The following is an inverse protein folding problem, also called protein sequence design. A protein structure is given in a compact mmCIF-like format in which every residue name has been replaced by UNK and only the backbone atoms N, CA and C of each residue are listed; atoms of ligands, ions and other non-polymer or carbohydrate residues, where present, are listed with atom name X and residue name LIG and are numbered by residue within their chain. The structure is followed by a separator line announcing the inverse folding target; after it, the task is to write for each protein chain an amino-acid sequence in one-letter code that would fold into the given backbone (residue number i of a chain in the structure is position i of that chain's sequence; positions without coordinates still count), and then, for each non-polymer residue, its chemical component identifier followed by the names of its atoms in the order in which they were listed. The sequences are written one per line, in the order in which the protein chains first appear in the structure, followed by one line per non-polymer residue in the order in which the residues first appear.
data_IF_458764658367
#
_entry.id   IF_458764658367
#
_cell.length_a   1.000
_cell.length_b   1.000
_cell.length_c   1.000
_cell.angle_alpha   90.00
_cell.angle_beta   90.00
_cell.angle_gamma   90.00
#
_symmetry.space_group_name_H-M   'P 1'
#
loop_
_entity.id
_entity.type
_entity.pdbx_description
1 polymer ?
#
# COMPACT_ATOMS: atom_id res chain seq x y z
N UNK A 1 18.76 11.12 -4.03
CA UNK A 1 17.84 10.57 -4.71
C UNK A 1 16.26 10.88 -4.53
N UNK A 2 15.42 10.94 -4.79
CA UNK A 2 13.94 10.67 -4.32
C UNK A 2 13.43 9.31 -5.04
N UNK A 3 12.83 9.01 -4.06
CA UNK A 3 12.27 7.51 -4.45
C UNK A 3 10.81 7.73 -5.78
N UNK A 4 10.34 8.73 -5.50
CA UNK A 4 9.72 8.89 -7.13
C UNK A 4 10.15 9.28 -8.27
N UNK A 5 11.49 9.24 -8.12
CA UNK A 5 12.46 9.05 -9.25
C UNK A 5 12.65 8.03 -10.36
N UNK A 6 12.50 7.07 -9.32
CA UNK A 6 12.89 5.96 -9.85
C UNK A 6 11.93 4.78 -9.90
N UNK A 7 10.26 4.96 -9.64
CA UNK A 7 9.18 4.43 -10.34
C UNK A 7 8.98 4.43 -11.43
N UNK A 8 9.07 3.13 -12.33
CA UNK A 8 8.81 3.20 -13.69
C UNK A 8 6.98 3.24 -13.42
N UNK A 9 6.42 4.82 -13.30
CA UNK A 9 5.37 4.74 -14.28
C UNK A 9 4.67 4.14 -15.18
N UNK A 10 3.63 3.59 -15.19
CA UNK A 10 2.71 3.15 -16.33
C UNK A 10 1.21 3.63 -16.33
N UNK A 11 0.88 3.84 -17.39
CA UNK A 11 -0.52 4.81 -17.87
C UNK A 11 -1.23 3.99 -17.41
N UNK A 12 -2.68 4.09 -16.63
CA UNK A 12 -3.62 3.91 -16.35
C UNK A 12 -3.08 3.36 -14.83
N UNK A 13 -2.27 3.35 -14.41
CA UNK A 13 -1.93 2.58 -13.00
C UNK A 13 -2.24 3.80 -11.75
N UNK A 14 -2.52 3.21 -10.50
CA UNK A 14 -2.61 4.27 -9.63
C UNK A 14 -1.77 4.60 -8.45
N UNK A 15 -1.06 5.57 -8.09
CA UNK A 15 0.06 5.73 -7.51
C UNK A 15 -0.46 6.07 -6.03
N UNK A 16 -0.41 5.54 -4.72
CA UNK A 16 -0.74 6.00 -3.48
C UNK A 16 0.25 6.29 -2.57
N UNK A 17 0.31 7.96 -2.22
CA UNK A 17 1.38 8.10 -1.57
C UNK A 17 0.99 8.98 0.30
N UNK A 18 2.04 8.80 0.68
CA UNK A 18 1.84 9.21 1.95
C UNK A 18 2.58 10.97 1.93
N UNK A 19 1.49 11.59 2.77
CA UNK A 19 1.85 13.06 3.10
C UNK A 19 3.79 13.62 2.89
N UNK A 20 4.32 12.70 3.47
CA UNK A 20 6.13 12.95 2.99
C UNK A 20 6.43 12.82 1.89
N UNK A 21 5.75 12.47 0.88
CA UNK A 21 6.16 12.18 -0.66
C UNK A 21 5.16 13.41 -1.15
N UNK A 22 4.82 14.77 -1.01
CA UNK A 22 4.52 15.49 -1.45
C UNK A 22 5.19 16.19 -1.98
N UNK A 23 5.24 16.32 -3.60
CA UNK A 23 6.43 16.96 -4.45
C UNK A 23 5.27 17.68 -5.77
N UNK A 24 4.66 18.46 -6.08
CA UNK A 24 3.80 18.98 -6.93
C UNK A 24 4.12 18.64 -8.28
N UNK A 25 5.68 18.96 -8.77
CA UNK A 25 6.38 18.99 -9.76
C UNK A 25 6.27 17.20 -9.83
N UNK A 26 6.42 16.60 -9.18
CA UNK A 26 6.32 14.86 -9.78
C UNK A 26 4.60 14.24 -9.35
N UNK A 27 4.20 14.52 -9.00
CA UNK A 27 2.83 14.42 -8.83
C UNK A 27 2.26 14.59 -10.30
N UNK A 28 2.74 16.31 -10.81
CA UNK A 28 2.01 16.52 -12.17
C UNK A 28 2.80 15.95 -13.04
N UNK A 29 4.03 15.25 -13.02
CA UNK A 29 4.74 14.49 -14.11
C UNK A 29 3.59 13.01 -14.26
N UNK A 30 3.35 12.69 -13.14
CA UNK A 30 2.69 11.58 -12.56
C UNK A 30 1.25 11.55 -13.74
N UNK A 31 0.31 12.98 -13.46
CA UNK A 31 -0.72 13.19 -14.57
C UNK A 31 -0.02 12.89 -15.99
N UNK A 32 0.60 13.54 -16.06
CA UNK A 32 1.35 13.53 -17.76
C UNK A 32 1.56 12.05 -18.61
N UNK A 33 2.08 11.39 -17.78
CA UNK A 33 2.21 9.88 -17.72
C UNK A 33 0.50 9.51 -17.97
N UNK A 34 -0.50 10.15 -17.60
CA UNK A 34 -1.70 9.43 -18.25
C UNK A 34 -1.63 8.04 -16.50
N UNK A 35 -1.07 8.68 -15.77
CA UNK A 35 -1.54 7.87 -14.59
C UNK A 35 -2.16 8.21 -13.70
N UNK A 36 -2.98 7.78 -12.57
CA UNK A 36 -3.59 8.38 -11.50
C UNK A 36 -2.79 8.63 -10.15
N UNK A 37 -2.75 9.62 -9.39
CA UNK A 37 -2.46 9.54 -7.83
C UNK A 37 -3.50 9.68 -6.71
N UNK A 38 -3.23 9.46 -5.73
CA UNK A 38 -4.02 9.63 -4.34
C UNK A 38 -2.79 10.12 -3.16
N UNK A 39 -2.96 11.09 -2.35
CA UNK A 39 -1.88 11.39 -1.86
C UNK A 39 -2.72 12.14 -0.51
N UNK A 40 -2.03 11.97 0.82
CA UNK A 40 -2.35 12.90 1.77
C UNK A 40 -2.32 14.52 1.83
N UNK A 41 -2.97 15.13 2.22
CA UNK A 41 -2.95 16.50 1.39
C UNK A 41 -2.36 17.13 3.15
N UNK A 42 -1.40 18.21 3.10
CA UNK A 42 -0.79 19.19 4.17
C UNK A 42 -2.07 20.00 5.03
N UNK A 43 -1.99 19.88 6.31
CA UNK A 43 -2.94 20.63 6.74
C UNK A 43 -2.85 22.14 6.38
N UNK A 44 -1.83 22.89 5.45
CA UNK A 44 -1.57 23.91 5.82
C UNK A 44 -1.38 24.48 3.86
N UNK A 45 -2.28 23.91 3.14
CA UNK A 45 -2.70 23.50 1.43
C UNK A 45 -3.28 24.37 1.09
N UNK A 46 -2.88 25.92 0.49
CA UNK A 46 -3.58 26.35 0.13
C UNK A 46 -4.30 25.98 -1.47
N UNK A 47 -5.60 25.89 -1.20
CA UNK A 47 -6.21 25.58 -2.61
C UNK A 47 -7.66 26.53 -2.77
N UNK A 48 -7.78 26.59 -4.15
CA UNK A 48 -8.86 27.25 -4.54
C UNK A 48 -10.22 26.21 -4.61
N UNK A 49 -11.09 26.71 -4.68
CA UNK A 49 -12.79 25.31 -4.99
C UNK A 49 -12.92 26.29 -6.21
N UNK A 50 -12.92 25.68 -7.06
CA UNK A 50 -13.77 25.56 -8.18
C UNK A 50 -15.37 25.43 -8.42
N UNK A 51 -15.03 24.03 -8.01
CA UNK A 51 -16.29 23.35 -7.74
C UNK A 51 -16.87 22.27 -7.00
N UNK A 52 -17.55 21.98 -6.44
CA UNK A 52 -18.20 21.18 -5.26
C UNK A 52 -18.92 20.19 -6.15
N UNK A 53 -18.90 18.55 -5.97
CA UNK A 53 -19.18 17.76 -6.07
C UNK A 53 -20.37 16.93 -5.23
N UNK A 54 -20.93 16.29 -5.68
CA UNK A 54 -22.18 15.95 -4.80
C UNK A 54 -21.39 14.28 -3.63
N UNK A 55 -21.86 14.56 -2.61
CA UNK A 55 -21.26 13.62 -1.79
C UNK A 55 -22.67 12.74 -0.98
N UNK A 56 -22.23 11.66 -0.34
CA UNK A 56 -22.77 10.62 -0.07
C UNK A 56 -22.24 10.50 1.54
N UNK A 57 -22.84 11.31 2.62
CA UNK A 57 -22.49 11.41 4.01
C UNK A 57 -22.75 9.94 4.61
N UNK A 58 -23.34 9.29 4.29
CA UNK A 58 -23.41 8.00 4.84
C UNK A 58 -22.69 7.06 4.41
N UNK A 59 -21.05 7.31 3.57
CA UNK A 59 -20.41 6.61 3.13
C UNK A 59 -18.82 7.24 4.13
N UNK A 60 -19.63 8.69 5.04
CA UNK A 60 -18.29 9.35 5.93
C UNK A 60 -17.20 10.31 4.71
N UNK A 61 -17.73 10.67 3.59
CA UNK A 61 -17.38 11.64 3.01
C UNK A 61 -17.61 12.88 3.23
N UNK A 62 -16.98 13.70 3.80
CA UNK A 62 -17.23 15.19 4.25
C UNK A 62 -17.05 15.94 3.07
N UNK A 63 -16.57 16.37 2.10
CA UNK A 63 -16.56 17.10 0.96
C UNK A 63 -15.96 16.59 -0.24
N UNK A 64 -16.21 16.71 -1.37
CA UNK A 64 -15.61 16.95 -2.70
C UNK A 64 -15.64 17.62 -3.76
N UNK A 65 -14.30 18.10 -4.01
CA UNK A 65 -14.49 19.87 -4.76
C UNK A 65 -13.15 19.29 -5.47
N UNK A 66 -13.36 20.37 -6.72
CA UNK A 66 -12.62 20.28 -7.67
C UNK A 66 -11.51 22.00 -7.97
N UNK A 67 -10.46 21.49 -7.96
CA UNK A 67 -9.96 23.40 -7.69
C UNK A 67 -8.54 23.16 -8.14
N UNK A 68 -7.73 24.26 -7.56
CA UNK A 68 -6.23 24.41 -7.90
C UNK A 68 -5.60 24.62 -6.52
N UNK A 69 -4.22 24.76 -6.95
CA UNK A 69 -3.17 24.61 -5.62
C UNK A 69 -3.16 25.94 -6.37
N UNK A 70 -2.98 27.35 -5.15
CA UNK A 70 -2.88 28.81 -4.73
C UNK A 70 -1.49 29.07 -3.97
N UNK A 71 -0.51 28.55 -4.45
CA UNK A 71 0.59 29.07 -4.17
C UNK A 71 1.52 29.56 -4.88
N UNK A 72 2.42 30.55 -5.25
CA UNK A 72 3.39 31.15 -6.10
C UNK A 72 4.11 29.96 -6.46
N UNK A 73 4.65 28.87 -6.09
CA UNK A 73 5.46 27.91 -6.54
C UNK A 73 4.55 26.33 -7.08
N UNK A 74 3.46 26.22 -6.20
CA UNK A 74 2.90 24.72 -5.93
C UNK A 74 2.09 24.71 -7.13
N UNK A 75 1.37 26.28 -7.32
CA UNK A 75 0.40 26.28 -8.56
C UNK A 75 1.28 26.50 -10.13
N UNK A 76 2.95 26.40 -10.24
CA UNK A 76 3.54 26.83 -11.53
C UNK A 76 3.87 24.98 -10.95
N UNK A 77 4.12 24.26 -9.88
CA UNK A 77 4.65 22.92 -10.59
C UNK A 77 3.31 22.02 -10.58
N UNK A 78 1.78 22.40 -9.91
CA UNK A 78 0.76 21.97 -10.55
C UNK A 78 -0.19 22.42 -11.06
N UNK A 79 -0.23 23.14 -12.45
CA UNK A 79 -1.06 24.15 -13.02
C UNK A 79 -2.35 23.81 -13.30
N UNK A 80 -2.08 22.30 -13.81
CA UNK A 80 -4.16 21.71 -13.38
C UNK A 80 -4.82 21.47 -12.29
N UNK A 81 -6.19 21.18 -12.86
CA UNK A 81 -7.44 20.96 -11.48
C UNK A 81 -6.41 19.87 -10.90
N UNK A 82 -6.93 19.59 -9.74
CA UNK A 82 -6.94 18.66 -8.63
C UNK A 82 -8.35 18.40 -8.06
N UNK A 83 -8.89 17.59 -7.69
CA UNK A 83 -9.68 16.87 -7.05
C UNK A 83 -9.35 16.52 -5.32
N UNK A 84 -10.10 17.55 -4.74
CA UNK A 84 -9.98 17.32 -2.72
C UNK A 84 -10.81 16.49 -2.13
N UNK A 85 -10.68 15.04 -1.47
CA UNK A 85 -11.81 14.77 -1.05
C UNK A 85 -11.59 14.78 0.46
N UNK A 86 -12.69 15.11 1.12
CA UNK A 86 -12.45 15.25 2.73
C UNK A 86 -13.13 14.25 2.81
N UNK A 87 -12.98 13.01 3.75
CA UNK A 87 -13.41 11.92 4.64
C UNK A 87 -12.58 12.06 6.14
N UNK A 88 -13.89 11.07 6.56
CA UNK A 88 -13.90 11.12 7.97
C UNK A 88 -13.85 10.06 8.51
N UNK A 89 -12.49 9.28 9.07
CA UNK A 89 -12.27 8.11 9.77
C UNK A 89 -13.09 8.06 11.10
N UNK A 90 -13.94 7.24 11.00
CA UNK A 90 -14.93 7.21 12.33
C UNK A 90 -14.34 6.38 13.68
N UNK A 91 -13.16 5.36 13.01
CA UNK A 91 -12.20 4.74 14.02
C UNK A 91 -11.20 5.28 14.81
N UNK A 92 -10.41 6.72 13.81
CA UNK A 92 -9.36 6.99 13.96
C UNK A 92 -9.66 8.31 14.83
N UNK A 93 -11.42 8.73 14.59
CA UNK A 93 -12.28 9.79 15.18
C UNK A 93 -11.04 11.41 14.22
N UNK A 94 -10.70 11.31 13.27
CA UNK A 94 -9.95 12.15 12.54
C UNK A 94 -10.71 12.38 11.07
N UNK A 95 -10.47 13.97 10.49
CA UNK A 95 -10.59 14.29 9.21
C UNK A 95 -9.46 14.20 8.61
N UNK A 96 -9.14 13.22 7.62
CA UNK A 96 -8.27 13.03 6.06
C UNK A 96 -8.50 13.56 5.21
N UNK A 97 -7.88 14.42 4.27
CA UNK A 97 -8.11 15.52 3.25
C UNK A 97 -7.17 14.37 2.40
N UNK A 98 -7.80 14.14 1.14
CA UNK A 98 -7.11 13.26 0.03
C UNK A 98 -6.51 14.66 -1.98
N UNK A 99 -6.35 14.98 -1.79
CA UNK A 99 -5.71 14.87 -3.38
C UNK A 99 -5.69 13.83 -4.64
N UNK A 100 -6.21 13.81 -5.46
CA UNK A 100 -6.01 12.77 -6.69
C UNK A 100 -6.06 13.98 -8.01
N UNK A 101 -5.65 13.42 -9.01
CA UNK A 101 -5.85 13.89 -10.15
C UNK A 101 -6.85 12.90 -11.21
N UNK A 102 -7.88 12.23 -10.62
CA UNK A 102 -8.66 11.35 -11.04
C UNK A 102 -10.02 11.65 -10.66
N UNK A 103 -10.64 11.87 -11.55
CA UNK A 103 -12.20 12.71 -11.54
C UNK A 103 -13.45 11.97 -11.99
N UNK A 104 -12.97 10.42 -11.84
CA UNK A 104 -13.77 9.57 -12.48
C UNK A 104 -13.79 8.34 -11.35
N UNK A 105 -13.40 8.05 -10.58
CA UNK A 105 -13.36 7.53 -9.46
C UNK A 105 -14.64 8.39 -8.13
N UNK A 106 -15.24 7.66 -7.84
CA UNK A 106 -16.48 8.08 -6.74
C UNK A 106 -15.40 8.74 -5.54
N UNK A 107 -15.80 9.43 -4.85
CA UNK A 107 -14.76 9.88 -3.36
C UNK A 107 -14.79 8.65 -1.84
N UNK A 108 -15.57 7.99 -2.10
CA UNK A 108 -15.23 6.91 -1.04
C UNK A 108 -14.27 6.05 -1.86
N UNK A 109 -14.14 5.42 -2.71
CA UNK A 109 -13.04 4.86 -3.55
C UNK A 109 -11.96 5.63 -3.35
N UNK A 110 -11.72 6.92 -3.70
CA UNK A 110 -10.46 7.50 -3.67
C UNK A 110 -10.05 7.35 -1.87
N UNK A 111 -10.77 7.18 -0.82
CA UNK A 111 -10.63 6.99 0.70
C UNK A 111 -10.27 6.23 0.86
N UNK A 112 -11.09 4.78 -0.08
CA UNK A 112 -10.83 3.11 0.22
C UNK A 112 -9.13 2.92 -0.28
N UNK A 113 -8.99 3.27 -1.34
CA UNK A 113 -7.80 3.20 -1.95
C UNK A 113 -6.86 3.89 -0.88
N UNK A 114 -6.30 5.23 -0.65
CA UNK A 114 -5.64 5.06 0.83
C UNK A 114 -5.79 4.91 1.79
N UNK A 115 -7.06 4.00 2.55
CA UNK A 115 -7.34 3.33 3.34
C UNK A 115 -6.13 2.00 3.32
N UNK A 116 -6.23 1.27 1.89
CA UNK A 116 -5.24 0.13 2.12
C UNK A 116 -4.00 0.74 1.65
N UNK A 117 -3.50 1.43 1.93
CA UNK A 117 -2.11 2.09 1.84
C UNK A 117 -1.56 1.22 3.45
N UNK A 118 -2.43 1.42 4.27
CA UNK A 118 -1.51 0.67 5.80
C UNK A 118 -1.49 -0.67 5.08
N UNK A 119 -2.51 -1.57 4.57
CA UNK A 119 -1.61 -2.58 4.59
C UNK A 119 -0.12 -2.88 4.10
N UNK A 120 -0.03 -1.70 3.93
CA UNK A 120 1.85 -2.21 3.41
C UNK A 120 2.26 -2.19 4.63
N UNK A 121 1.90 -1.82 5.43
CA UNK A 121 2.87 -1.26 6.90
C UNK A 121 2.40 -2.57 7.97
N UNK A 122 1.23 -3.01 7.12
CA UNK A 122 0.93 -4.20 8.53
C UNK A 122 1.78 -5.42 7.81
N UNK A 123 1.74 -5.47 6.13
CA UNK A 123 2.99 -6.00 5.44
C UNK A 123 4.20 -6.21 5.72
N UNK A 124 5.00 -5.06 6.15
CA UNK A 124 5.87 -4.88 6.78
C UNK A 124 6.51 -5.32 7.92
N UNK A 125 5.46 -5.08 8.97
CA UNK A 125 5.27 -5.72 10.00
C UNK A 125 5.23 -7.06 10.28
N UNK A 126 4.63 -7.74 9.49
CA UNK A 126 4.58 -9.33 9.46
C UNK A 126 5.86 -9.59 9.17
N UNK A 127 6.36 -9.19 8.22
CA UNK A 127 8.11 -9.85 7.61
C UNK A 127 8.83 -9.98 8.73
N UNK A 128 8.85 -8.28 9.59
CA UNK A 128 10.07 -8.16 10.15
C UNK A 128 9.57 -8.89 11.56
N UNK A 129 8.13 -9.66 12.06
CA UNK A 129 7.94 -10.24 12.80
C UNK A 129 8.07 -12.07 13.05
N UNK A 130 8.36 -12.26 11.32
CA UNK A 130 8.50 -13.67 11.53
C UNK A 130 9.03 -13.84 10.38
N UNK A 131 9.70 -13.41 9.98
CA UNK A 131 10.92 -13.73 8.55
C UNK A 131 12.58 -13.35 9.62
N UNK A 132 12.21 -13.14 10.83
CA UNK A 132 13.53 -12.68 11.17
C UNK A 132 14.52 -11.53 10.64
N UNK A 133 14.22 -10.74 10.02
CA UNK A 133 14.85 -9.98 9.39
C UNK A 133 15.41 -8.78 10.00
N UNK A 134 15.69 -8.85 11.48
CA UNK A 134 15.82 -7.82 12.12
C UNK A 134 17.30 -8.00 12.04
N UNK A 135 17.65 -8.94 12.29
CA UNK A 135 19.61 -9.72 12.27
C UNK A 135 19.84 -9.55 10.68
N UNK A 136 20.91 -8.99 9.98
CA UNK A 136 21.53 -8.94 8.85
C UNK A 136 23.03 -9.65 9.01
N UNK A 137 23.29 -11.09 8.56
CA UNK A 137 24.19 -11.80 8.57
C UNK A 137 26.00 -10.87 7.83
N UNK A 138 25.42 -10.55 6.77
CA UNK A 138 26.28 -9.33 6.36
C UNK A 138 26.06 -7.39 6.39
N UNK A 139 26.83 -6.30 6.34
CA UNK A 139 26.85 -5.25 6.72
C UNK A 139 26.49 -4.32 5.32
N UNK A 140 27.17 -5.37 4.04
CA UNK A 140 27.13 -4.64 2.68
C UNK A 140 25.77 -4.69 2.35
N UNK A 141 25.71 -3.41 1.62
CA UNK A 141 24.22 -2.91 0.97
C UNK A 141 23.01 -3.89 0.02
N UNK A 142 24.85 -4.70 -0.37
CA UNK A 142 23.38 -6.16 -1.23
C UNK A 142 23.38 -7.11 -0.41
N UNK A 143 24.07 -7.47 0.56
CA UNK A 143 23.30 -8.39 1.85
C UNK A 143 22.42 -8.30 2.40
N UNK A 144 21.58 -7.06 2.70
CA UNK A 144 20.72 -6.78 3.13
C UNK A 144 19.46 -6.64 1.89
N UNK A 145 19.91 -6.74 0.99
CA UNK A 145 19.33 -6.37 -0.14
C UNK A 145 18.56 -7.83 -0.38
N UNK A 146 19.24 -8.56 -0.72
CA UNK A 146 19.26 -10.00 -0.89
C UNK A 146 18.09 -9.93 0.19
N UNK A 147 18.42 -10.19 1.37
CA UNK A 147 17.86 -10.84 2.81
C UNK A 147 16.31 -10.18 2.52
N UNK A 148 15.89 -8.78 2.44
CA UNK A 148 14.94 -8.43 2.31
C UNK A 148 13.94 -9.21 1.05
N UNK A 149 14.48 -9.09 0.19
CA UNK A 149 14.55 -9.64 -1.06
C UNK A 149 13.84 -11.42 -1.33
N UNK A 150 14.83 -11.90 -0.17
CA UNK A 150 14.51 -13.68 0.15
C UNK A 150 13.15 -13.31 0.89
N UNK A 151 12.84 -12.75 1.81
CA UNK A 151 12.27 -12.43 2.89
C UNK A 151 10.79 -11.54 1.94
N UNK A 152 10.81 -11.56 0.92
CA UNK A 152 9.18 -10.88 0.39
C UNK A 152 9.07 -12.50 -0.32
N UNK A 153 10.25 -12.54 -1.20
CA UNK A 153 9.70 -13.92 -2.07
C UNK A 153 9.57 -15.07 -1.16
N UNK A 154 9.97 -15.56 -0.36
CA UNK A 154 9.19 -16.09 0.72
C UNK A 154 7.79 -16.09 1.25
N UNK A 155 7.46 -14.64 1.65
CA UNK A 155 5.83 -14.51 2.02
C UNK A 155 4.83 -14.79 1.21
N UNK A 156 5.47 -14.38 -0.64
CA UNK A 156 4.71 -14.42 -1.23
C UNK A 156 4.33 -15.65 -2.13
N UNK A 157 5.61 -16.50 -1.92
CA UNK A 157 5.26 -18.41 -2.42
C UNK A 157 4.50 -18.82 -1.20
N UNK A 158 4.51 -18.79 0.16
CA UNK A 158 3.44 -18.87 1.04
C UNK A 158 2.05 -18.84 0.93
N UNK A 159 1.90 -17.25 0.65
CA UNK A 159 0.92 -16.65 0.49
C UNK A 159 0.21 -17.50 -0.87
N UNK A 160 0.45 -17.29 -2.13
CA UNK A 160 0.57 -18.11 -3.27
C UNK A 160 0.28 -19.91 -3.12
N UNK A 161 0.56 -20.20 -1.81
CA UNK A 161 0.38 -21.99 -1.70
C UNK A 161 -0.41 -21.85 -1.41
N UNK A 162 -0.87 -20.96 -0.18
CA UNK A 162 -1.87 -20.98 0.99
C UNK A 162 -3.13 -21.00 0.01
N UNK A 163 -3.54 -19.68 -0.97
CA UNK A 163 -4.04 -19.57 -1.94
C UNK A 163 -4.71 -21.25 -2.88
N UNK A 164 -3.43 -21.31 -4.01
CA UNK A 164 -4.13 -22.34 -4.65
C UNK A 164 -4.75 -23.58 -4.08
N UNK A 165 -3.89 -23.95 -2.94
CA UNK A 165 -4.80 -24.91 -1.91
C UNK A 165 -5.91 -24.68 -1.28
N UNK A 166 -5.99 -23.85 -1.39
CA UNK A 166 -7.47 -23.41 -0.56
C UNK A 166 -6.99 -23.49 1.01
N UNK A 167 -5.99 -23.37 1.51
CA UNK A 167 -5.52 -23.79 2.62
C UNK A 167 -6.23 -22.78 3.80
N UNK A 168 -7.27 -22.76 4.58
CA UNK A 168 -7.76 -22.11 6.05
C UNK A 168 -7.04 -22.10 7.19
N UNK A 169 -5.71 -21.54 6.86
CA UNK A 169 -5.03 -21.14 7.71
C UNK A 169 -4.09 -19.87 7.65
N UNK A 170 -3.46 -19.20 8.51
CA UNK A 170 -3.10 -17.84 8.66
C UNK A 170 -1.96 -18.26 7.94
N UNK A 171 -1.07 -17.02 7.09
CA UNK A 171 0.62 -17.37 6.33
C UNK A 171 1.46 -17.03 7.14
N UNK A 172 1.42 -17.29 8.48
CA UNK A 172 2.57 -17.69 9.69
C UNK A 172 2.53 -19.16 9.86
N UNK A 173 0.72 -19.72 10.11
CA UNK A 173 1.13 -21.36 10.57
C UNK A 173 1.11 -21.93 9.19
N UNK A 174 1.33 -21.49 7.69
CA UNK A 174 1.81 -22.62 6.69
C UNK A 174 3.12 -21.93 6.90
N UNK A 175 3.79 -20.74 6.64
CA UNK A 175 4.67 -20.99 7.10
C UNK A 175 5.54 -21.85 8.10
N UNK A 176 5.22 -21.55 9.33
CA UNK A 176 5.85 -22.86 10.38
C UNK A 176 5.50 -24.38 9.91
N UNK A 177 4.38 -24.98 9.57
CA UNK A 177 4.33 -26.30 8.60
C UNK A 177 5.70 -26.56 7.86
N UNK A 178 5.65 -25.14 6.79
CA UNK A 178 6.04 -25.34 5.78
C UNK A 178 7.88 -25.66 6.15
N UNK A 179 8.42 -24.69 7.40
CA UNK A 179 9.72 -24.43 8.09
C UNK A 179 9.86 -26.26 8.31
N UNK A 180 9.48 -26.65 9.19
CA UNK A 180 9.02 -27.82 9.65
C UNK A 180 9.52 -28.99 8.74
N UNK A 181 8.49 -29.17 7.69
CA UNK A 181 8.23 -29.95 6.46
C UNK A 181 9.29 -30.14 5.33
N UNK A 182 10.35 -28.86 4.91
CA UNK A 182 10.60 -27.99 3.94
C UNK A 182 11.71 -29.12 3.41
N UNK A 183 11.95 -30.37 4.35
CA UNK A 183 13.59 -31.44 3.79
C UNK A 183 12.47 -32.74 3.55
N UNK A 184 10.75 -32.81 4.34
CA UNK A 184 10.53 -34.15 3.81
C UNK A 184 9.79 -34.11 2.53
N UNK A 185 9.42 -35.30 1.80
CA UNK A 185 8.72 -35.52 0.75
C UNK A 185 7.58 -35.50 0.76
N UNK A 186 6.80 -35.51 1.56
CA UNK A 186 5.54 -35.35 2.05
C UNK A 186 4.76 -34.27 1.16
N UNK A 187 4.13 -34.63 -0.09
CA UNK A 187 3.11 -33.86 -0.93
C UNK A 187 2.69 -32.63 0.20
N UNK A 188 2.56 -31.27 -0.49
CA UNK A 188 2.64 -29.96 0.35
C UNK A 188 0.97 -30.43 0.57
N UNK A 189 -0.07 -30.44 -0.21
CA UNK A 189 -1.39 -30.58 -0.11
C UNK A 189 -1.52 -31.40 1.38
N UNK A 190 -1.47 -33.00 1.39
CA UNK A 190 -1.14 -33.39 2.68
C UNK A 190 -0.40 -32.92 4.05
N UNK A 191 0.37 -32.28 4.00
CA UNK A 191 0.93 -31.30 5.06
C UNK A 191 -0.40 -30.43 5.37
N UNK A 192 -1.08 -30.13 5.36
CA UNK A 192 -2.02 -29.09 5.74
C UNK A 192 -3.49 -29.61 6.10
N UNK A 193 -3.50 -30.86 5.70
CA UNK A 193 -4.79 -31.71 6.25
C UNK A 193 -4.79 -32.12 6.94
N UNK A 194 -3.74 -32.86 7.37
CA UNK A 194 -3.22 -33.81 8.81
C UNK A 194 -2.91 -32.97 10.08
N UNK A 195 -2.70 -31.56 10.15
CA UNK A 195 -2.32 -31.33 11.40
C UNK A 195 -3.66 -30.54 12.31
N UNK A 196 -4.48 -31.36 12.96
CA UNK A 196 -4.78 -30.36 14.14
C UNK A 196 -4.04 -29.31 15.25
N UNK A 197 -3.74 -28.32 14.74
CA UNK A 197 -3.34 -27.53 15.41
C UNK A 197 -4.77 -27.22 16.77
N UNK A 198 -5.07 -27.26 17.79
CA UNK A 198 -6.11 -26.88 18.46
C UNK A 198 -5.10 -25.20 19.20
N UNK A 199 -5.77 -24.10 19.38
CA UNK A 199 -5.04 -23.13 19.92
C UNK A 199 -4.22 -22.15 19.50
N UNK A 200 -4.47 -21.34 18.10
CA UNK A 200 -3.55 -20.30 18.04
C UNK A 200 -4.85 -18.72 17.92
N UNK A 201 -4.55 -18.05 18.49
CA UNK A 201 -5.92 -16.87 18.68
C UNK A 201 -6.15 -16.33 16.93
N UNK A 202 -7.45 -16.29 16.56
CA UNK A 202 -8.13 -16.12 15.36
C UNK A 202 -8.22 -14.37 15.24
N UNK A 203 -7.25 -13.58 15.46
CA UNK A 203 -6.85 -12.30 15.34
C UNK A 203 -5.70 -11.71 14.26
N UNK A 204 -5.68 -12.76 13.38
CA UNK A 204 -4.76 -12.02 11.95
C UNK A 204 -5.00 -12.33 10.58
N UNK A 205 -5.76 -10.62 9.83
CA UNK A 205 -6.21 -10.36 9.03
C UNK A 205 -5.45 -11.26 7.66
N UNK A 206 -6.33 -11.74 7.32
CA UNK A 206 -6.24 -12.28 6.18
C UNK A 206 -5.70 -11.53 5.06
N UNK A 207 -4.61 -11.63 4.90
CA UNK A 207 -4.04 -10.32 3.69
C UNK A 207 -5.11 -10.97 2.75
N UNK A 208 -6.28 -10.30 1.76
CA UNK A 208 -6.76 -10.91 0.54
C UNK A 208 -6.00 -10.57 -0.75
N UNK A 209 -5.13 -11.60 -1.44
CA UNK A 209 -4.67 -11.76 -2.46
C UNK A 209 -4.97 -11.37 -3.60
N UNK A 210 -5.83 -10.83 -3.80
CA UNK A 210 -6.80 -10.11 -4.53
C UNK A 210 -6.44 -8.78 -4.76
N UNK A 211 -5.46 -8.16 -3.75
CA UNK A 211 -4.88 -7.09 -3.16
C UNK A 211 -3.57 -7.11 -3.35
N UNK A 212 -2.95 -8.34 -3.86
CA UNK A 212 -1.44 -8.08 -4.49
C UNK A 212 -0.92 -7.73 -5.95
N UNK A 213 -2.45 -7.37 -6.77
CA UNK A 213 -1.98 -6.92 -7.91
C UNK A 213 -1.35 -5.35 -7.72
N UNK A 214 -1.11 -5.13 -6.54
CA UNK A 214 -0.62 -3.69 -5.85
C UNK A 214 0.80 -3.74 -6.41
N UNK A 215 0.96 -3.46 -7.50
CA UNK A 215 2.12 -3.90 -8.30
C UNK A 215 3.74 -3.49 -7.41
N UNK A 216 4.94 -4.65 -7.37
CA UNK A 216 5.74 -4.22 -6.70
C UNK A 216 6.46 -2.61 -6.53
N UNK A 217 6.24 -2.11 -7.42
CA UNK A 217 6.70 -0.87 -7.51
C UNK A 217 6.39 0.00 -6.07
N UNK A 218 5.90 -0.25 -5.03
CA UNK A 218 5.49 -0.06 -3.84
C UNK A 218 6.28 -0.45 -2.91
N UNK A 219 6.47 -1.58 -3.09
CA UNK A 219 7.80 -2.27 -1.96
C UNK A 219 9.15 -1.93 -2.96
N UNK A 220 9.45 -1.34 -4.10
CA UNK A 220 10.40 -0.71 -4.27
C UNK A 220 10.99 0.62 -3.43
N UNK A 221 9.70 1.46 -3.30
CA UNK A 221 9.59 2.75 -2.96
C UNK A 221 9.69 2.52 -1.48
N UNK A 222 9.54 1.59 -0.60
CA UNK A 222 9.88 1.42 0.56
C UNK A 222 10.88 0.73 1.15
N UNK A 223 11.89 0.22 0.27
CA UNK A 223 12.92 -0.46 0.44
C UNK A 223 14.05 0.73 0.40
N UNK A 224 13.89 1.74 -0.40
CA UNK A 224 14.83 2.73 0.18
C UNK A 224 14.21 4.27 0.79
N UNK A 225 13.51 3.80 1.47
CA UNK A 225 13.23 4.71 3.09
C UNK A 225 13.56 4.06 3.93
N UNK A 226 13.89 2.23 3.95
CA UNK A 226 14.73 1.88 5.42
C UNK A 226 16.33 1.82 5.43
N UNK A 227 16.58 2.79 4.85
CA UNK A 227 18.24 3.28 4.24
C UNK A 227 18.10 4.86 3.84
#
# INVERSE_FOLDING_TARGET
MNAMDVIPYEVGAYYIFDRGYIDYARLYRITKLESSFVVRSKKNLKFEVKSHNQVDEATGIITDQTGFLKGFYTSKDYPENLRRVAFYDREKNTTLIFLTNNFELTADKVAMLYKNRWQIELFFKWIKQHLKIKFFWGTSQNAVRIKIYSAIIAYCLVAIAGHELQVNRTTYEILQILGIYLLDRTPVNELFTNIDINDVSKSEMIINCHSIYFKWTVVLLLIEIMY
#
